data_IF_531026055212
#
_entry.id   IF_531026055212
#
_cell.length_a   1.000
_cell.length_b   1.000
_cell.length_c   1.000
_cell.angle_alpha   90.00
_cell.angle_beta   90.00
_cell.angle_gamma   90.00
#
_symmetry.space_group_name_H-M   'P 1'
#
loop_
_entity.id
_entity.type
_entity.pdbx_description
1 polymer ?
#
# COMPACT_ATOMS: atom_id res chain seq x y z
N UNK A 1 2.60 -19.58 3.55
CA UNK A 1 1.52 -18.97 3.02
C UNK A 1 1.59 -17.48 2.88
N UNK A 2 1.24 -16.78 1.24
CA UNK A 2 1.39 -15.49 1.00
C UNK A 2 0.14 -14.93 1.55
N UNK A 3 0.43 -13.33 1.05
CA UNK A 3 -1.28 -12.86 1.12
C UNK A 3 -1.05 -11.80 0.27
N UNK A 4 -1.92 -10.77 0.10
CA UNK A 4 -1.40 -9.39 -0.68
C UNK A 4 -2.43 -8.30 0.92
N UNK A 5 -1.73 -7.35 1.13
CA UNK A 5 -1.82 -6.45 2.21
C UNK A 5 -1.88 -5.26 1.90
N UNK A 6 -2.34 -4.35 2.07
CA UNK A 6 -2.22 -2.84 1.63
C UNK A 6 -2.29 -2.06 3.33
N UNK A 7 -1.27 -1.38 3.07
CA UNK A 7 -0.43 -0.48 4.58
C UNK A 7 -0.79 1.18 3.83
N UNK A 8 -1.56 1.88 4.13
CA UNK A 8 -1.62 3.54 4.13
C UNK A 8 -2.05 4.28 5.23
N UNK A 9 -1.19 5.39 4.92
CA UNK A 9 -1.20 6.94 5.13
C UNK A 9 -2.58 6.86 4.96
N UNK A 10 -3.81 7.59 5.52
CA UNK A 10 -5.32 8.44 5.34
C UNK A 10 -5.29 9.11 5.96
N UNK A 11 -5.74 10.14 6.06
CA UNK A 11 -6.22 11.28 6.49
C UNK A 11 -7.95 11.31 7.02
N UNK A 12 -8.38 12.18 8.24
CA UNK A 12 -9.81 11.75 8.75
C UNK A 12 -10.73 11.72 7.99
N UNK A 13 -10.45 12.50 6.58
CA UNK A 13 -11.64 13.07 5.35
C UNK A 13 -10.79 12.04 3.84
N UNK A 14 -10.18 10.76 5.03
CA UNK A 14 -9.98 10.02 3.61
C UNK A 14 -8.98 10.24 2.81
N UNK A 15 -8.62 11.58 2.66
CA UNK A 15 -7.33 11.08 1.60
C UNK A 15 -6.02 10.53 1.98
N UNK A 16 -5.17 9.89 1.12
CA UNK A 16 -4.21 9.09 0.84
C UNK A 16 -2.93 9.87 -0.16
N UNK A 17 -3.29 10.79 -0.97
CA UNK A 17 -2.70 11.27 -1.68
C UNK A 17 -1.20 12.44 -1.15
N UNK A 18 0.05 12.13 -1.67
CA UNK A 18 0.92 13.14 -0.78
C UNK A 18 1.22 13.05 0.77
N UNK A 19 1.00 11.73 1.43
CA UNK A 19 1.07 11.50 3.00
C UNK A 19 2.37 12.43 3.38
N UNK A 20 3.60 12.60 2.48
CA UNK A 20 4.37 13.51 2.72
C UNK A 20 4.67 14.57 3.17
N UNK A 21 3.10 15.21 2.98
CA UNK A 21 3.19 16.74 3.28
C UNK A 21 1.95 17.14 4.21
N UNK A 22 1.77 16.16 4.73
CA UNK A 22 1.02 15.83 6.37
C UNK A 22 1.01 14.96 7.13
N UNK A 23 1.99 13.62 6.84
CA UNK A 23 1.70 12.62 7.87
C UNK A 23 3.04 12.96 8.97
N UNK A 24 3.70 13.70 8.79
CA UNK A 24 5.52 13.81 9.25
C UNK A 24 5.15 14.38 10.69
N UNK A 25 3.94 15.24 11.04
CA UNK A 25 3.92 16.04 12.08
C UNK A 25 3.47 15.05 13.62
N UNK A 26 2.82 13.94 12.78
CA UNK A 26 2.13 12.70 13.78
C UNK A 26 3.08 11.71 13.65
N UNK A 27 4.45 11.31 13.44
CA UNK A 27 5.14 10.43 13.35
C UNK A 27 5.94 10.27 14.62
N UNK A 28 5.82 9.18 14.94
CA UNK A 28 6.29 8.69 15.99
C UNK A 28 7.11 7.11 16.12
N UNK A 29 7.84 6.88 17.41
CA UNK A 29 8.40 5.07 17.29
C UNK A 29 7.46 4.09 17.05
N UNK A 30 6.43 4.83 17.61
CA UNK A 30 4.70 3.73 17.81
C UNK A 30 4.86 3.44 15.80
N UNK A 31 4.34 4.45 15.41
CA UNK A 31 4.17 4.68 13.93
C UNK A 31 5.68 4.00 12.79
N UNK A 32 6.74 4.10 13.31
CA UNK A 32 7.98 3.78 12.85
C UNK A 32 8.40 2.26 12.70
N UNK A 33 7.74 1.74 14.15
CA UNK A 33 7.98 0.01 14.17
C UNK A 33 6.70 -0.37 13.42
N UNK A 34 5.43 -0.07 13.30
CA UNK A 34 4.22 -0.39 12.25
C UNK A 34 4.87 -0.79 11.21
N UNK A 35 5.25 0.26 10.59
CA UNK A 35 5.59 1.11 9.26
C UNK A 35 6.69 -0.49 8.58
N UNK A 36 8.04 -0.40 9.51
CA UNK A 36 9.07 -1.41 9.87
C UNK A 36 8.58 -2.73 10.03
N UNK A 37 7.57 -3.13 10.08
CA UNK A 37 6.63 -4.32 10.02
C UNK A 37 6.15 -4.71 9.00
N UNK A 38 5.24 -3.68 8.43
CA UNK A 38 4.69 -3.92 7.05
C UNK A 38 5.92 -4.27 6.06
N UNK A 39 7.04 -2.97 6.22
CA UNK A 39 7.77 -2.99 4.79
C UNK A 39 8.60 -4.32 5.23
N UNK A 40 9.32 -5.05 6.38
CA UNK A 40 9.80 -6.25 6.46
C UNK A 40 8.92 -7.49 6.18
N UNK A 41 7.50 -7.06 6.50
CA UNK A 41 6.88 -9.01 6.43
C UNK A 41 6.32 -9.17 4.79
N UNK A 42 6.66 -7.63 3.91
CA UNK A 42 6.75 -8.78 2.32
C UNK A 42 7.59 -9.34 1.13
N UNK A 43 7.25 -10.12 0.75
CA UNK A 43 8.58 -10.33 0.00
C UNK A 43 8.69 -9.86 -1.59
N UNK A 44 7.29 -9.44 -1.63
CA UNK A 44 7.59 -8.64 -2.85
C UNK A 44 6.25 -6.61 -2.70
N UNK A 45 6.55 -6.10 -3.82
CA UNK A 45 5.65 -4.75 -3.40
C UNK A 45 4.76 -4.70 -4.93
N UNK A 46 3.46 -4.55 -4.59
CA UNK A 46 2.69 -4.23 -5.71
C UNK A 46 2.21 -3.21 -6.04
N UNK A 47 2.49 -2.66 -6.42
CA UNK A 47 1.83 -1.66 -6.75
C UNK A 47 1.29 -0.89 -8.82
N UNK A 48 0.35 0.41 -8.20
CA UNK A 48 -0.27 0.77 -9.69
C UNK A 48 0.71 1.37 -10.50
N UNK A 49 0.12 1.44 -11.47
CA UNK A 49 0.82 2.47 -12.46
C UNK A 49 1.54 3.96 -11.64
N UNK A 50 0.46 4.23 -11.47
CA UNK A 50 0.82 5.75 -11.22
C UNK A 50 1.99 5.83 -9.79
N UNK A 51 1.86 5.11 -8.46
CA UNK A 51 2.60 4.87 -8.12
C UNK A 51 3.92 4.44 -7.99
N UNK A 52 4.17 3.46 -8.99
CA UNK A 52 5.22 3.08 -9.72
C UNK A 52 5.94 4.20 -10.15
N UNK A 53 5.49 4.92 -11.15
CA UNK A 53 6.09 5.91 -11.66
C UNK A 53 6.75 6.77 -10.73
N UNK A 54 6.24 7.32 -9.36
CA UNK A 54 6.26 8.11 -8.88
C UNK A 54 7.85 8.11 -8.02
N UNK A 55 7.49 6.03 -7.70
CA UNK A 55 8.79 5.72 -6.97
C UNK A 55 9.94 5.33 -7.64
N UNK A 56 9.77 5.26 -8.88
CA UNK A 56 10.61 4.86 -10.10
C UNK A 56 11.66 6.12 -10.39
N UNK A 57 11.23 6.97 -10.17
CA UNK A 57 11.58 8.74 -10.32
C UNK A 57 12.61 9.13 -9.17
N UNK A 58 12.30 8.66 -7.61
CA UNK A 58 12.85 9.06 -6.64
C UNK A 58 13.40 7.75 -5.75
N UNK A 59 13.45 6.65 -5.82
CA UNK A 59 13.96 5.28 -5.03
C UNK A 59 15.63 5.42 -6.16
N UNK A 60 15.24 4.86 -6.95
CA UNK A 60 16.77 4.66 -7.91
C UNK A 60 17.62 6.02 -7.60
N UNK A 61 17.66 7.12 -7.54
CA UNK A 61 18.37 8.12 -7.03
C UNK A 61 18.75 8.54 -5.62
N UNK A 62 17.77 8.39 -4.84
CA UNK A 62 17.64 8.60 -3.14
C UNK A 62 19.60 7.57 -2.54
N UNK A 63 19.35 8.58 -1.06
CA UNK A 63 20.65 8.04 -0.69
C UNK A 63 20.78 6.01 -0.81
N UNK A 64 21.60 5.37 -1.04
CA UNK A 64 22.01 4.05 -0.89
C UNK A 64 22.30 4.28 0.18
N UNK A 65 22.99 4.66 1.43
CA UNK A 65 22.99 4.42 2.79
C UNK A 65 21.65 4.44 3.62
N UNK A 66 20.46 5.28 3.00
CA UNK A 66 19.33 4.46 3.91
C UNK A 66 18.93 3.31 3.67
N UNK A 67 18.73 2.47 4.63
CA UNK A 67 18.18 0.89 4.91
C UNK A 67 16.94 0.92 3.49
N UNK A 68 16.20 2.22 3.82
CA UNK A 68 14.58 2.01 3.32
C UNK A 68 14.86 2.41 1.50
N UNK A 69 16.04 3.32 1.09
CA UNK A 69 16.07 3.43 -0.06
C UNK A 69 16.74 1.81 -0.61
N UNK A 70 17.52 1.32 0.12
CA UNK A 70 18.27 -0.02 -0.28
C UNK A 70 16.74 -1.36 0.10
N UNK A 71 16.23 -1.11 0.66
CA UNK A 71 14.92 -2.10 0.90
C UNK A 71 14.03 -1.96 -0.80
N UNK A 72 13.80 -0.70 -0.51
CA UNK A 72 12.67 -0.32 -2.05
C UNK A 72 13.77 -0.84 -3.24
N UNK A 73 14.95 -0.26 -3.32
CA UNK A 73 15.40 -0.98 -4.74
C UNK A 73 15.66 -2.16 -4.90
N UNK A 74 15.89 -2.80 -3.77
CA UNK A 74 16.65 -4.42 -4.24
C UNK A 74 15.35 -5.75 -4.18
N UNK A 75 14.04 -4.54 -3.11
CA UNK A 75 12.86 -5.58 -3.35
C UNK A 75 12.11 -5.86 -4.54
N UNK A 76 11.51 -7.01 -5.11
CA UNK A 76 11.09 -7.28 -6.16
C UNK A 76 9.29 -6.49 -6.25
N UNK A 77 9.28 -5.90 -7.53
CA UNK A 77 8.09 -5.34 -7.63
C UNK A 77 6.92 -5.81 -8.87
N UNK A 78 6.04 -6.01 -8.34
CA UNK A 78 4.75 -6.13 -9.39
C UNK A 78 4.01 -5.03 -9.59
N UNK A 79 3.93 -4.93 -11.10
CA UNK A 79 3.08 -3.16 -11.32
C UNK A 79 1.97 -3.87 -12.33
N UNK A 80 0.71 -3.33 -11.37
CA UNK A 80 -0.18 -3.94 -12.34
C UNK A 80 -0.86 -2.56 -13.43
N UNK A 81 -0.25 -3.05 -14.51
CA UNK A 81 -0.58 -1.69 -15.59
C UNK A 81 -1.12 -2.54 -17.01
N UNK A 82 -1.75 -1.74 -17.37
CA UNK A 82 -1.93 -1.89 -19.02
C UNK A 82 -1.31 -1.19 -20.42
N UNK A 83 -0.72 -0.05 -19.36
CA UNK A 83 0.72 0.47 -20.89
C UNK A 83 1.82 0.20 -20.72
N UNK A 84 2.51 -0.35 -19.41
CA UNK A 84 3.62 -0.42 -19.03
C UNK A 84 4.54 -1.76 -19.49
N UNK A 85 5.13 -1.31 -20.30
CA UNK A 85 5.98 -2.57 -21.41
C UNK A 85 7.03 -3.10 -20.68
N UNK A 86 8.23 -2.01 -20.52
CA UNK A 86 9.15 -1.78 -20.03
C UNK A 86 9.79 -1.07 -19.13
N UNK A 87 9.85 -2.07 -17.92
CA UNK A 87 9.74 -1.26 -16.79
C UNK A 87 11.22 -1.01 -16.39
N UNK A 88 11.50 0.26 -16.39
CA UNK A 88 13.00 0.87 -16.17
C UNK A 88 13.73 0.29 -14.44
N UNK A 89 13.01 0.96 -13.56
CA UNK A 89 13.48 0.22 -12.28
C UNK A 89 13.51 -1.21 -12.15
N UNK A 90 14.71 -1.53 -11.67
CA UNK A 90 15.47 -2.78 -11.12
C UNK A 90 14.52 -3.58 -10.60
N UNK A 91 14.66 -4.88 -11.17
CA UNK A 91 13.55 -6.01 -9.74
C UNK A 91 11.98 -5.67 -10.14
N UNK A 92 11.67 -4.83 -11.29
CA UNK A 92 10.11 -4.89 -11.81
C UNK A 92 9.66 -5.79 -12.81
N UNK A 93 8.32 -6.11 -12.33
CA UNK A 93 7.73 -6.75 -13.67
C UNK A 93 6.46 -6.72 -14.04
N UNK A 94 5.83 -6.77 -14.87
CA UNK A 94 4.29 -6.01 -15.21
C UNK A 94 3.28 -7.40 -15.33
N UNK A 95 2.38 -7.02 -14.64
CA UNK A 95 1.63 -8.06 -14.27
C UNK A 95 0.15 -7.51 -15.17
N UNK A 96 -0.08 -8.66 -16.16
CA UNK A 96 -0.58 -8.27 -17.40
C UNK A 96 -1.99 -9.36 -17.50
N UNK A 97 -2.69 -9.24 -18.49
CA UNK A 97 -3.97 -10.48 -18.89
C UNK A 97 -4.95 -10.26 -17.90
N UNK A 98 -4.89 -11.51 -16.97
CA UNK A 98 -6.00 -11.67 -16.34
C UNK A 98 -5.67 -11.54 -14.50
N UNK A 99 -5.52 -10.25 -14.72
CA UNK A 99 -5.02 -9.78 -13.51
C UNK A 99 -5.25 -10.20 -12.10
N UNK A 100 -6.98 -10.50 -11.94
CA UNK A 100 -7.35 -10.95 -10.86
C UNK A 100 -6.54 -12.29 -10.74
N UNK A 101 -7.20 -13.43 -11.54
CA UNK A 101 -6.12 -14.76 -11.76
C UNK A 101 -4.29 -14.71 -11.08
N UNK A 102 -3.93 -13.90 -12.16
CA UNK A 102 -2.48 -13.45 -11.46
C UNK A 102 -2.32 -13.20 -10.43
N UNK A 103 -2.82 -11.95 -9.69
CA UNK A 103 -2.26 -11.91 -8.36
C UNK A 103 -2.84 -13.13 -7.17
N UNK A 104 -4.12 -13.38 -7.82
CA UNK A 104 -4.85 -14.35 -6.74
C UNK A 104 -3.77 -16.35 -6.56
N UNK A 105 -2.90 -16.09 -7.44
CA UNK A 105 -1.79 -17.10 -7.97
C UNK A 105 -0.76 -16.72 -7.14
N UNK A 106 0.04 -15.53 -7.91
CA UNK A 106 1.39 -15.25 -6.68
C UNK A 106 1.08 -15.01 -5.38
N UNK A 107 -0.66 -14.65 -4.95
CA UNK A 107 -0.22 -14.16 -3.28
C UNK A 107 -0.49 -15.89 -2.72
N UNK A 108 -0.78 -17.08 -3.25
CA UNK A 108 -0.67 -18.18 -2.47
C UNK A 108 0.54 -18.35 -1.65
N UNK A 109 1.82 -18.12 -2.18
CA UNK A 109 3.58 -18.28 -1.79
C UNK A 109 4.40 -17.20 -1.31
N UNK A 110 3.46 -15.93 -2.36
CA UNK A 110 4.06 -14.57 -1.91
C UNK A 110 3.27 -13.62 -1.21
N UNK A 111 4.11 -13.50 0.21
CA UNK A 111 3.36 -12.04 0.83
C UNK A 111 4.11 -10.56 -0.53
N UNK A 112 2.46 -9.99 -0.84
CA UNK A 112 2.51 -9.19 -1.36
C UNK A 112 2.31 -7.71 -0.62
N UNK A 113 2.86 -6.74 -0.54
CA UNK A 113 2.78 -5.22 0.11
C UNK A 113 2.53 -4.29 -0.73
N UNK A 114 1.41 -3.35 -0.57
CA UNK A 114 0.87 -2.44 -1.20
C UNK A 114 1.06 -1.15 -0.55
N UNK A 115 1.27 0.02 -1.14
CA UNK A 115 1.08 1.58 -0.62
C UNK A 115 0.15 1.98 -1.44
N UNK A 116 -0.60 1.87 -2.60
CA UNK A 116 -0.99 2.77 -3.76
C UNK A 116 -0.48 2.18 -4.97
N UNK A 117 -1.29 2.34 -5.98
CA UNK A 117 -2.58 3.79 -5.91
C UNK A 117 -3.76 3.43 -5.21
N UNK A 118 -4.62 4.50 -5.00
CA UNK A 118 -5.74 4.19 -4.47
C UNK A 118 -6.58 3.69 -5.55
N UNK A 119 -6.86 3.82 -6.58
CA UNK A 119 -7.53 2.67 -7.72
C UNK A 119 -7.32 0.78 -7.73
N UNK A 120 -5.75 1.26 -7.40
CA UNK A 120 -5.40 -0.33 -7.07
C UNK A 120 -5.53 -0.88 -5.86
N UNK A 121 -5.72 -0.77 -4.94
CA UNK A 121 -6.34 -0.92 -3.59
C UNK A 121 -7.95 -1.10 -3.56
N UNK A 122 -8.56 0.03 -4.31
CA UNK A 122 -9.93 -0.17 -4.53
C UNK A 122 -10.43 -1.36 -5.19
N UNK A 123 -9.98 -1.36 -6.15
CA UNK A 123 -9.62 -2.82 -7.22
C UNK A 123 -9.62 -4.23 -6.44
N UNK A 124 -8.63 -4.00 -5.93
CA UNK A 124 -8.42 -5.39 -4.95
C UNK A 124 -9.39 -5.55 -3.92
N UNK A 125 -9.73 -4.61 -3.35
CA UNK A 125 -10.45 -5.19 -2.77
C UNK A 125 -12.05 -5.09 -3.07
N UNK A 126 -12.32 -5.09 -4.31
CA UNK A 126 -13.76 -5.38 -4.96
C UNK A 126 -13.32 -6.80 -5.55
N UNK A 127 -12.38 -6.73 -6.09
CA UNK A 127 -12.06 -8.37 -6.05
C UNK A 127 -11.88 -9.57 -4.84
N UNK A 128 -12.06 -8.63 -3.65
CA UNK A 128 -11.57 -10.05 -2.60
C UNK A 128 -10.37 -10.26 -2.43
N UNK A 129 -9.55 -9.74 -3.20
CA UNK A 129 -8.24 -9.82 -2.81
C UNK A 129 -7.25 -10.26 -1.80
N UNK A 130 -7.87 -8.34 -1.11
CA UNK A 130 -6.57 -8.05 -0.06
C UNK A 130 -7.28 -8.77 0.85
N UNK A 131 -6.21 -9.49 2.04
CA UNK A 131 -6.53 -10.16 3.10
C UNK A 131 -6.18 -9.28 4.34
N UNK A 132 -5.72 -8.34 4.03
CA UNK A 132 -5.21 -7.08 5.06
C UNK A 132 -5.05 -5.87 4.41
N UNK A 133 -6.19 -4.67 5.15
CA UNK A 133 -5.96 -3.35 4.97
C UNK A 133 -5.37 -2.72 6.46
N UNK A 134 -4.51 -2.21 6.51
CA UNK A 134 -4.26 -1.32 7.36
C UNK A 134 -3.92 0.03 7.00
N UNK A 135 -4.91 0.80 7.98
CA UNK A 135 -4.82 2.21 7.67
C UNK A 135 -4.54 2.81 8.94
N UNK A 136 -3.45 3.69 8.57
CA UNK A 136 -3.06 4.31 9.72
C UNK A 136 -3.92 6.07 9.66
N UNK A 137 -5.00 5.57 10.35
CA UNK A 137 -5.99 7.18 10.21
C UNK A 137 -5.36 8.04 11.11
N UNK A 138 -5.07 9.40 10.23
CA UNK A 138 -4.09 10.33 11.11
C UNK A 138 -5.33 11.05 11.56
N UNK A 139 -5.23 12.25 12.82
CA UNK A 139 -6.18 13.34 12.99
C UNK A 139 -6.19 14.78 12.20
N UNK A 140 -5.93 14.47 10.87
CA UNK A 140 -5.68 15.54 10.39
C UNK A 140 -7.33 16.14 9.53
N UNK A 141 -7.83 17.14 8.80
CA UNK A 141 -8.22 17.13 7.58
C UNK A 141 -7.54 17.74 6.46
N UNK A 142 -7.40 17.11 5.55
CA UNK A 142 -6.40 17.53 4.60
C UNK A 142 -7.13 18.23 3.42
N UNK A 143 -8.64 18.25 3.24
CA UNK A 143 -9.69 18.59 2.91
C UNK A 143 -9.93 18.41 0.68
N UNK A 144 -8.12 18.51 0.68
CA UNK A 144 -8.29 17.88 -1.25
C UNK A 144 -6.83 16.66 -0.96
N UNK A 145 -7.30 16.38 -2.52
CA UNK A 145 -6.42 15.22 -2.80
C UNK A 145 -7.12 14.09 -3.10
N UNK A 146 -6.60 12.90 -3.73
CA UNK A 146 -6.98 11.54 -3.68
C UNK A 146 -7.42 10.93 -2.70
N UNK A 147 -8.88 10.81 -2.60
CA UNK A 147 -9.13 9.41 -1.47
C UNK A 147 -9.28 8.63 -1.91
N UNK A 148 -9.17 7.59 -0.69
CA UNK A 148 -8.73 6.03 -0.87
C UNK A 148 -10.07 5.20 -1.17
N UNK A 149 -11.13 6.02 -0.66
CA UNK A 149 -12.54 5.12 -0.66
C UNK A 149 -13.28 6.53 -1.79
N UNK A 150 -13.93 6.19 -3.13
CA UNK A 150 -14.40 6.97 -3.69
C UNK A 150 -16.01 6.46 -3.87
N UNK A 151 -16.81 7.02 -4.78
CA UNK A 151 -18.29 6.78 -5.22
C UNK A 151 -17.98 4.95 -5.98
N UNK A 152 -18.52 4.06 -5.66
CA UNK A 152 -18.28 2.60 -6.31
C UNK A 152 -19.38 1.47 -5.24
N UNK A 153 -18.85 0.33 -5.39
CA UNK A 153 -19.59 -0.56 -4.60
C UNK A 153 -19.05 -0.63 -3.31
N UNK A 154 -20.15 -1.51 -2.73
CA UNK A 154 -19.97 -1.51 -1.06
C UNK A 154 -19.28 -2.65 -0.83
N UNK A 155 -17.98 -2.69 -0.27
CA UNK A 155 -16.86 -3.41 0.58
C UNK A 155 -17.36 -3.95 1.72
N UNK A 156 -18.05 -5.06 2.21
CA UNK A 156 -17.63 -5.00 3.68
C UNK A 156 -16.62 -5.67 4.01
N UNK A 157 -15.88 -5.05 5.26
CA UNK A 157 -14.86 -5.14 5.97
C UNK A 157 -15.09 -5.67 7.46
N UNK A 158 -14.19 -6.92 7.87
CA UNK A 158 -14.24 -7.07 9.38
C UNK A 158 -13.33 -6.13 9.96
N UNK A 159 -12.87 -5.77 11.19
CA UNK A 159 -12.18 -5.03 12.18
C UNK A 159 -11.44 -6.48 12.53
N UNK A 160 -10.40 -6.27 12.39
CA UNK A 160 -9.23 -7.34 13.13
C UNK A 160 -8.61 -6.45 14.33
N UNK A 161 -7.77 -5.50 14.49
CA UNK A 161 -6.88 -5.13 15.60
C UNK A 161 -7.46 -3.38 15.23
N UNK A 162 -7.66 -2.31 16.12
CA UNK A 162 -7.60 -0.90 16.46
C UNK A 162 -6.62 -0.73 17.41
N UNK A 163 -5.50 0.06 17.00
CA UNK A 163 -4.53 0.62 18.09
C UNK A 163 -4.01 2.20 18.53
N UNK A 164 -4.51 2.70 18.87
CA UNK A 164 -4.53 4.28 19.05
C UNK A 164 -3.01 4.26 19.38
N UNK A 165 -2.02 5.56 18.66
CA UNK A 165 -0.37 5.65 18.64
C UNK A 165 -0.86 7.00 19.93
N UNK A 166 0.28 7.55 20.61
CA UNK A 166 0.68 8.66 21.08
C UNK A 166 0.45 10.20 20.90
N UNK A 167 0.30 10.08 19.48
CA UNK A 167 0.25 10.94 18.42
C UNK A 167 -1.15 11.18 17.95
N UNK A 168 -2.24 10.55 18.34
CA UNK A 168 -3.81 10.45 18.09
C UNK A 168 -3.63 9.17 16.53
N UNK A 169 -3.13 9.12 16.42
CA UNK A 169 -3.02 8.11 14.68
C UNK A 169 -3.73 6.73 15.14
N UNK A 170 -4.80 6.49 14.75
CA UNK A 170 -5.66 5.56 15.00
C UNK A 170 -4.86 4.30 13.83
N UNK A 171 -4.10 2.96 14.11
CA UNK A 171 -3.91 1.83 13.62
C UNK A 171 -4.72 0.75 13.46
N UNK A 172 -5.78 0.80 12.01
CA UNK A 172 -6.83 -0.08 12.00
C UNK A 172 -6.39 -1.07 10.76
N UNK A 173 -6.83 -1.97 11.58
CA UNK A 173 -6.50 -3.73 10.67
C UNK A 173 -7.76 -4.09 10.00
N UNK A 174 -8.11 -4.28 8.90
CA UNK A 174 -9.49 -4.29 8.43
C UNK A 174 -8.82 -6.12 7.58
N UNK A 175 -9.71 -7.26 7.10
CA UNK A 175 -9.94 -8.21 6.77
C UNK A 175 -11.26 -8.43 5.94
N UNK A 176 -11.11 -9.26 5.48
CA UNK A 176 -12.49 -9.88 4.60
C UNK A 176 -13.63 -10.52 5.70
N UNK A 177 -14.80 -9.92 5.64
CA UNK A 177 -15.87 -10.82 6.14
C UNK A 177 -15.90 -12.15 5.78
N UNK A 178 -16.21 -13.42 6.61
CA UNK A 178 -16.01 -14.78 6.52
C UNK A 178 -17.42 -14.87 5.46
N UNK A 179 -17.39 -15.89 4.87
CA UNK A 179 -17.95 -16.14 3.71
C UNK A 179 -19.01 -16.88 4.72
#
# INVERSE_FOLDING_TARGET
MGFIRSGLFISLDGVIESPETWHFDYFDDQMGAVVGELMAGNDATLLGRRTYDEFAAYWPTADPADPITAQMNGSRKYVVSTTLTDPSWENSSVVTGDVAAELATLKKDTRLGTTGSATLVRWLLEQGLVDELHLLVHPVVVGRGKKLFADGEKVPLRLVTATTFSTGVMHLVYGPVPA
#
